data_IF_415229692809
#
_entry.id   IF_415229692809
#
_cell.length_a   1.000
_cell.length_b   1.000
_cell.length_c   1.000
_cell.angle_alpha   90.00
_cell.angle_beta   90.00
_cell.angle_gamma   90.00
#
_symmetry.space_group_name_H-M   'P 1'
#
loop_
_entity.id
_entity.type
_entity.pdbx_description
1 polymer ?
#
# COMPACT_ATOMS: atom_id res chain seq x y z
N UNK A 1 0.52 -20.10 -11.57
CA UNK A 1 0.62 -18.78 -11.20
C UNK A 1 -0.70 -18.40 -10.98
N UNK A 2 -1.09 -17.27 -10.10
CA UNK A 2 -2.52 -16.88 -10.01
C UNK A 2 -2.19 -15.27 -9.94
N UNK A 3 -3.18 -14.29 -9.53
CA UNK A 3 -3.63 -13.28 -9.43
C UNK A 3 -4.77 -13.49 -8.39
N UNK A 4 -4.34 -12.86 -6.96
CA UNK A 4 -5.15 -12.11 -5.93
C UNK A 4 -5.57 -10.86 -6.13
N UNK A 5 -6.56 -10.72 -6.11
CA UNK A 5 -7.19 -9.46 -6.35
C UNK A 5 -7.78 -8.93 -4.44
N UNK A 6 -7.45 -7.85 -3.91
CA UNK A 6 -7.74 -7.72 -2.66
C UNK A 6 -8.22 -6.23 -2.33
N UNK A 7 -8.92 -5.84 -1.24
CA UNK A 7 -9.28 -4.37 -0.45
C UNK A 7 -8.63 -4.59 0.55
N UNK A 8 -7.64 -3.61 1.21
CA UNK A 8 -7.40 -3.47 2.00
C UNK A 8 -7.57 -2.08 3.02
N UNK A 9 -8.67 -2.77 3.96
CA UNK A 9 -9.43 -1.65 4.33
C UNK A 9 -8.97 -0.92 6.03
N UNK A 10 -8.95 0.50 5.98
CA UNK A 10 -8.68 0.95 7.00
C UNK A 10 -8.75 2.18 7.97
N UNK A 11 -8.34 2.43 8.76
CA UNK A 11 -9.06 3.79 9.45
C UNK A 11 -7.68 4.27 10.07
N UNK A 12 -7.05 5.37 9.59
CA UNK A 12 -6.48 6.22 10.71
C UNK A 12 -7.10 6.73 12.16
N UNK A 13 -5.32 6.03 12.77
CA UNK A 13 -5.35 6.41 14.15
C UNK A 13 -6.05 7.95 14.59
N UNK A 14 -5.36 8.50 13.96
CA UNK A 14 -4.92 10.17 14.27
C UNK A 14 -5.65 10.90 13.16
N UNK A 15 -5.80 10.76 12.14
CA UNK A 15 -6.14 11.62 11.31
C UNK A 15 -7.92 11.35 10.75
N UNK A 16 -8.67 11.82 10.60
CA UNK A 16 -10.04 11.52 10.00
C UNK A 16 -10.68 10.02 10.12
N UNK A 17 -10.61 9.49 11.54
CA UNK A 17 -10.90 8.33 12.53
C UNK A 17 -12.48 7.87 11.93
N UNK A 18 -13.05 8.39 11.30
CA UNK A 18 -13.99 7.87 11.10
C UNK A 18 -13.95 7.46 9.34
N UNK A 19 -13.27 8.03 8.45
CA UNK A 19 -13.40 7.53 7.49
C UNK A 19 -12.60 6.17 7.44
N UNK A 20 -13.14 5.44 6.73
CA UNK A 20 -12.46 4.03 6.01
C UNK A 20 -11.79 4.33 4.64
N UNK A 21 -10.72 4.29 5.11
CA UNK A 21 -9.60 4.06 3.66
C UNK A 21 -9.20 2.53 3.06
N UNK A 22 -10.11 2.10 1.10
CA UNK A 22 -9.58 1.23 1.07
C UNK A 22 -8.81 1.49 0.27
N UNK A 23 -7.56 0.56 0.01
CA UNK A 23 -6.38 1.00 -0.97
C UNK A 23 -6.79 -0.88 -1.65
N UNK A 24 -7.21 -0.60 -2.86
CA UNK A 24 -7.37 -1.70 -3.48
C UNK A 24 -5.95 -1.61 -4.60
N UNK A 25 -5.71 -3.54 -4.62
CA UNK A 25 -4.79 -4.16 -4.96
C UNK A 25 -4.45 -5.53 -5.81
N UNK A 26 -3.56 -6.11 -6.09
CA UNK A 26 -3.48 -7.55 -6.59
C UNK A 26 -2.09 -8.26 -6.43
N UNK A 27 -2.16 -9.32 -6.11
CA UNK A 27 -0.86 -9.41 -5.64
C UNK A 27 -0.61 -10.88 -6.99
N UNK A 28 0.26 -10.67 -7.78
CA UNK A 28 0.87 -11.84 -8.92
C UNK A 28 1.44 -12.81 -7.86
N UNK A 29 1.20 -13.90 -7.93
CA UNK A 29 2.42 -15.18 -7.03
C UNK A 29 2.41 -16.17 -8.28
N UNK A 30 3.83 -16.74 -8.33
CA UNK A 30 4.27 -17.47 -9.07
C UNK A 30 5.00 -18.72 -8.06
N UNK A 31 4.42 -20.43 -8.31
CA UNK A 31 4.52 -21.29 -7.27
C UNK A 31 5.62 -21.77 -8.25
N UNK A 32 6.46 -22.71 -7.48
CA UNK A 32 7.39 -23.93 -7.88
C UNK A 32 6.55 -25.58 -8.13
N UNK A 33 7.09 -26.05 -8.47
CA UNK A 33 6.30 -27.72 -8.47
C UNK A 33 6.31 -27.86 -6.98
N UNK A 34 6.58 -27.49 -6.38
CA UNK A 34 6.56 -28.31 -4.61
C UNK A 34 5.05 -27.14 -4.27
N UNK A 35 4.52 -26.55 -4.78
CA UNK A 35 3.67 -25.47 -4.21
C UNK A 35 4.22 -24.49 -3.18
N UNK A 36 5.43 -24.16 -3.36
CA UNK A 36 5.91 -22.97 -2.62
C UNK A 36 5.85 -21.91 -3.80
N UNK A 37 5.78 -20.58 -3.10
CA UNK A 37 6.06 -18.88 -3.86
C UNK A 37 7.35 -19.09 -3.86
N UNK A 38 7.65 -18.58 -5.79
CA UNK A 38 9.46 -18.34 -5.64
C UNK A 38 9.34 -17.07 -6.14
N UNK A 39 7.83 -16.75 -6.81
CA UNK A 39 7.79 -14.70 -6.82
C UNK A 39 6.04 -14.09 -6.68
N UNK A 40 6.35 -13.48 -6.26
CA UNK A 40 5.52 -12.40 -5.54
C UNK A 40 5.27 -11.05 -5.80
N UNK A 41 4.73 -10.11 -6.15
CA UNK A 41 4.74 -9.11 -6.99
C UNK A 41 3.19 -8.18 -6.39
N UNK A 42 3.24 -7.43 -5.80
CA UNK A 42 2.03 -6.36 -5.10
C UNK A 42 1.73 -5.46 -6.12
N UNK A 43 0.81 -5.04 -6.89
CA UNK A 43 0.74 -4.39 -7.82
C UNK A 43 -0.63 -3.72 -6.57
N UNK A 44 -0.15 -2.39 -6.03
CA UNK A 44 -1.46 -1.30 -5.28
C UNK A 44 -1.53 -0.31 -5.91
N UNK A 45 -2.36 0.40 -6.52
CA UNK A 45 -3.01 1.74 -6.56
C UNK A 45 -2.68 2.36 -5.50
N UNK A 46 -2.05 3.17 -4.61
CA UNK A 46 -2.42 3.85 -3.54
C UNK A 46 -2.34 5.33 -3.81
N UNK A 47 -2.25 5.48 -4.89
CA UNK A 47 -0.89 6.86 -5.19
C UNK A 47 -2.28 7.99 -5.03
N UNK A 48 -3.11 7.59 -6.14
CA UNK A 48 -3.99 8.37 -6.14
C UNK A 48 -4.96 8.89 -5.38
N UNK A 49 -5.84 8.20 -4.73
CA UNK A 49 -7.08 8.22 -3.54
C UNK A 49 -6.74 8.60 -2.28
N UNK A 50 -5.33 7.37 -1.98
CA UNK A 50 -4.75 7.94 -0.43
C UNK A 50 -4.01 9.56 -0.32
N UNK A 51 -3.22 9.80 -2.03
CA UNK A 51 -2.11 10.91 -1.61
C UNK A 51 -3.70 12.52 -1.41
N UNK A 52 -4.37 12.56 -2.37
CA UNK A 52 -5.08 13.11 -2.52
C UNK A 52 -5.57 13.69 -1.08
N UNK A 53 -6.56 12.40 -0.15
CA UNK A 53 -6.79 12.99 1.26
C UNK A 53 -5.91 13.47 2.48
N UNK A 54 -4.63 13.30 1.85
CA UNK A 54 -3.41 13.48 3.01
C UNK A 54 -3.08 15.15 2.49
N UNK A 55 -3.53 15.82 3.92
CA UNK A 55 -2.80 17.39 3.76
C UNK A 55 -1.55 17.32 4.07
N UNK A 56 -0.89 16.10 4.50
CA UNK A 56 0.32 16.49 4.99
C UNK A 56 1.74 15.56 4.33
N UNK A 57 1.26 15.20 2.99
CA UNK A 57 2.09 14.15 2.09
C UNK A 57 3.86 15.18 2.17
N UNK A 58 3.43 16.42 1.91
CA UNK A 58 4.56 17.39 1.40
C UNK A 58 5.34 17.17 2.72
N UNK A 59 4.93 17.27 4.29
CA UNK A 59 5.74 17.59 5.43
C UNK A 59 6.36 15.94 5.50
N UNK A 60 5.66 14.82 5.50
CA UNK A 60 5.72 13.60 5.58
C UNK A 60 7.11 13.20 4.31
N UNK A 61 7.20 13.44 3.66
CA UNK A 61 8.19 13.40 2.44
C UNK A 61 9.25 13.96 2.58
N UNK A 62 9.35 15.48 3.25
CA UNK A 62 10.07 16.43 3.42
C UNK A 62 10.74 15.50 5.03
N UNK A 63 10.37 14.76 6.16
CA UNK A 63 10.74 14.24 7.11
C UNK A 63 11.27 12.90 6.69
N UNK A 64 10.78 11.97 5.69
CA UNK A 64 11.57 11.20 5.39
C UNK A 64 12.69 10.98 4.56
N UNK A 65 12.38 12.64 3.56
CA UNK A 65 14.07 12.44 3.07
C UNK A 65 15.34 13.18 4.08
N UNK A 66 15.03 13.92 4.87
CA UNK A 66 15.52 14.01 5.96
C UNK A 66 15.86 12.67 6.70
N UNK A 67 15.05 11.58 7.09
CA UNK A 67 15.72 10.51 7.82
C UNK A 67 16.65 9.61 6.99
N UNK A 68 16.33 9.41 5.83
CA UNK A 68 16.90 9.51 4.68
C UNK A 68 18.35 9.63 4.54
N UNK A 69 18.70 11.11 5.19
CA UNK A 69 20.40 11.50 4.69
C UNK A 69 21.22 11.27 6.09
N UNK A 70 20.90 10.97 6.96
CA UNK A 70 21.46 10.54 8.10
C UNK A 70 21.66 8.37 8.22
#
# INVERSE_FOLDING_TARGET
QCLLTWNFEFRFKTFDKNALQTVRGGSHLKFTAGGLVDYHRDYWDAAEELYEKLPWVGGLMRWLKKRARQ
#
